data_IF_192733345934
#
_entry.id   IF_192733345934
#
_cell.length_a   1.000
_cell.length_b   1.000
_cell.length_c   1.000
_cell.angle_alpha   90.00
_cell.angle_beta   90.00
_cell.angle_gamma   90.00
#
_symmetry.space_group_name_H-M   'P 1'
#
loop_
_entity.id
_entity.type
_entity.pdbx_description
1 polymer ?
#
# COMPACT_ATOMS: atom_id res chain seq x y z
N UNK A 1 22.49 40.61 -11.32
CA UNK A 1 21.87 40.38 -12.95
C UNK A 1 23.13 39.62 -13.56
N UNK A 2 22.73 38.85 -14.61
CA UNK A 2 23.45 37.76 -14.99
C UNK A 2 24.90 38.17 -15.43
N UNK A 3 24.86 39.38 -15.98
CA UNK A 3 26.68 40.10 -16.29
C UNK A 3 27.78 40.11 -15.18
N UNK A 4 27.32 40.72 -13.92
CA UNK A 4 27.67 40.65 -12.35
C UNK A 4 28.56 39.25 -11.94
N UNK A 5 27.32 38.25 -12.29
CA UNK A 5 27.97 36.73 -11.85
C UNK A 5 28.37 36.44 -12.50
N UNK A 6 28.87 36.92 -14.17
CA UNK A 6 29.62 36.18 -15.09
C UNK A 6 31.04 36.83 -14.50
N UNK A 7 31.36 38.15 -14.23
CA UNK A 7 32.53 38.69 -14.33
C UNK A 7 32.62 38.28 -12.76
N UNK A 8 31.87 38.04 -11.89
CA UNK A 8 32.30 37.37 -10.66
C UNK A 8 33.37 35.93 -10.27
N UNK A 9 32.38 35.15 -11.99
CA UNK A 9 32.86 33.83 -11.55
C UNK A 9 34.56 34.02 -12.79
N UNK A 10 34.51 34.95 -13.60
CA UNK A 10 35.85 35.20 -14.40
C UNK A 10 36.99 35.69 -13.48
N UNK A 11 36.82 35.76 -12.66
CA UNK A 11 37.72 36.88 -11.38
C UNK A 11 38.32 35.56 -10.24
N UNK A 12 37.45 34.55 -10.02
CA UNK A 12 37.74 33.24 -9.16
C UNK A 12 38.08 32.68 -9.57
N UNK A 13 37.84 32.29 -11.39
CA UNK A 13 38.56 31.09 -12.04
C UNK A 13 39.70 31.79 -11.76
N UNK A 14 40.61 32.57 -12.73
CA UNK A 14 41.79 33.15 -13.13
C UNK A 14 42.60 33.32 -11.11
N UNK A 15 42.09 33.51 -10.24
CA UNK A 15 42.49 33.22 -8.56
C UNK A 15 42.33 31.63 -8.24
N UNK A 16 41.67 30.57 -8.81
CA UNK A 16 42.07 29.62 -8.38
C UNK A 16 42.60 29.12 -9.08
N UNK A 17 42.89 29.33 -10.68
CA UNK A 17 43.94 28.71 -11.63
C UNK A 17 45.44 29.07 -10.89
N UNK A 18 45.83 30.17 -10.52
CA UNK A 18 46.89 30.71 -10.26
C UNK A 18 47.48 29.37 -9.15
N UNK A 19 46.13 29.23 -7.99
CA UNK A 19 46.62 28.31 -6.97
C UNK A 19 46.52 26.85 -7.37
N UNK A 20 46.36 26.19 -8.66
CA UNK A 20 46.19 25.22 -9.45
C UNK A 20 44.89 24.44 -9.30
N UNK A 21 44.03 24.82 -9.03
CA UNK A 21 42.72 24.84 -8.49
C UNK A 21 41.63 25.10 -9.99
N UNK A 22 41.04 23.53 -10.55
CA UNK A 22 40.45 24.10 -11.89
C UNK A 22 39.09 23.79 -10.96
N UNK A 23 38.19 25.13 -11.67
CA UNK A 23 36.65 24.73 -11.57
C UNK A 23 36.15 23.91 -12.18
N UNK A 24 35.76 22.43 -11.90
CA UNK A 24 35.18 21.36 -13.03
C UNK A 24 33.75 21.45 -13.82
N UNK A 25 32.81 22.50 -12.89
CA UNK A 25 31.40 22.76 -13.19
C UNK A 25 30.70 24.13 -12.04
N UNK A 26 29.98 24.65 -12.30
CA UNK A 26 29.26 25.45 -11.72
C UNK A 26 27.72 25.10 -12.00
N UNK A 27 27.21 24.90 -11.19
CA UNK A 27 25.85 24.50 -10.82
C UNK A 27 24.62 25.64 -10.12
N UNK A 28 23.70 26.26 -10.63
CA UNK A 28 22.59 26.69 -9.69
C UNK A 28 22.27 25.96 -8.87
N UNK A 29 22.49 26.44 -7.70
CA UNK A 29 21.94 26.01 -6.15
C UNK A 29 20.57 25.96 -6.36
N UNK A 30 19.82 26.59 -7.06
CA UNK A 30 18.32 26.83 -7.08
C UNK A 30 18.11 25.91 -8.31
N UNK A 31 18.65 25.64 -9.39
CA UNK A 31 18.20 24.97 -9.74
C UNK A 31 18.36 23.32 -9.19
N UNK A 32 19.79 22.97 -8.83
CA UNK A 32 20.10 21.80 -8.28
C UNK A 32 19.03 21.29 -7.22
N UNK A 33 18.38 22.76 -6.25
CA UNK A 33 17.27 22.40 -5.78
C UNK A 33 16.02 21.80 -6.29
N UNK A 34 15.85 22.35 -7.28
CA UNK A 34 14.88 22.00 -8.07
C UNK A 34 14.65 20.75 -8.95
N UNK A 35 15.49 20.49 -9.80
CA UNK A 35 16.34 18.84 -10.07
C UNK A 35 15.87 17.99 -8.56
N UNK A 36 16.11 18.28 -7.67
CA UNK A 36 16.45 17.00 -6.63
C UNK A 36 14.68 16.91 -5.86
N UNK A 37 14.17 18.30 -6.07
CA UNK A 37 12.71 18.08 -5.19
C UNK A 37 12.13 17.31 -6.51
N UNK A 38 12.05 17.83 -7.89
CA UNK A 38 11.80 16.73 -9.01
C UNK A 38 11.80 15.43 -9.29
N UNK A 39 12.99 15.27 -8.79
CA UNK A 39 13.35 13.66 -9.08
C UNK A 39 12.84 13.03 -7.53
N UNK A 40 12.46 13.21 -6.43
CA UNK A 40 12.58 12.96 -4.87
C UNK A 40 10.72 13.07 -5.90
N UNK A 41 9.77 13.52 -6.01
CA UNK A 41 8.71 13.79 -6.75
C UNK A 41 8.05 12.65 -7.19
N UNK A 42 8.79 12.37 -8.28
CA UNK A 42 8.83 11.59 -9.47
C UNK A 42 9.33 10.33 -8.79
N UNK A 43 9.98 10.20 -7.61
CA UNK A 43 10.18 8.33 -7.02
C UNK A 43 8.71 8.43 -6.12
N UNK A 44 8.29 9.30 -5.45
CA UNK A 44 7.20 9.39 -4.34
C UNK A 44 6.10 9.21 -5.68
N UNK A 45 5.75 9.70 -6.57
CA UNK A 45 4.63 9.48 -7.51
C UNK A 45 4.56 8.33 -8.03
N UNK A 46 6.23 7.75 -8.57
CA UNK A 46 5.91 5.64 -8.88
C UNK A 46 5.70 4.96 -8.26
N UNK A 47 6.14 5.29 -6.80
CA UNK A 47 5.76 4.39 -5.57
C UNK A 47 4.74 4.26 -4.84
N UNK A 48 4.25 5.39 -5.19
CA UNK A 48 1.95 5.72 -4.50
C UNK A 48 1.78 5.14 -5.92
N UNK A 49 1.79 5.23 -7.50
CA UNK A 49 1.18 4.41 -8.43
C UNK A 49 0.98 3.16 -8.27
N UNK A 50 2.23 2.36 -7.81
CA UNK A 50 2.50 1.02 -7.67
C UNK A 50 2.03 0.40 -6.79
N UNK A 51 2.15 1.15 -5.64
CA UNK A 51 1.34 1.02 -4.33
C UNK A 51 -0.35 0.70 -4.50
N UNK A 52 -1.27 1.93 -5.43
CA UNK A 52 -2.31 1.83 -5.61
C UNK A 52 -2.75 0.24 -6.81
N UNK A 53 -1.93 0.47 -7.62
CA UNK A 53 -2.17 -0.82 -8.46
C UNK A 53 -2.28 -1.79 -8.01
N UNK A 54 -1.15 -2.07 -6.85
CA UNK A 54 -1.18 -3.40 -5.73
C UNK A 54 -2.58 -3.90 -5.14
N UNK A 55 -3.04 -2.37 -4.29
CA UNK A 55 -4.06 -2.85 -3.64
C UNK A 55 -4.88 -2.98 -4.54
N UNK A 56 -5.10 -2.26 -5.64
CA UNK A 56 -6.52 -2.65 -6.34
C UNK A 56 -6.59 -4.09 -6.95
N UNK A 57 -5.28 -4.90 -7.08
CA UNK A 57 -5.47 -5.97 -7.79
C UNK A 57 -5.68 -7.15 -6.61
N UNK A 58 -5.03 -6.47 -4.90
CA UNK A 58 -5.46 -7.19 -3.44
C UNK A 58 -7.10 -7.02 -3.26
N UNK A 59 -7.33 -6.07 -3.58
CA UNK A 59 -9.08 -5.99 -3.81
C UNK A 59 -10.35 -6.49 -4.56
N UNK A 60 -9.41 -6.45 -6.07
CA UNK A 60 -9.91 -7.95 -6.78
C UNK A 60 -9.98 -9.27 -6.87
N UNK A 61 -8.52 -10.03 -6.53
CA UNK A 61 -8.49 -10.75 -5.43
C UNK A 61 -9.56 -11.06 -4.48
N UNK A 62 -9.31 -10.39 -3.91
CA UNK A 62 -10.28 -10.93 -2.46
C UNK A 62 -11.83 -10.67 -3.24
N UNK A 63 -12.25 -10.35 -3.43
CA UNK A 63 -13.56 -9.95 -4.17
C UNK A 63 -13.75 -11.19 -4.69
N UNK A 64 -13.45 -11.43 -5.70
CA UNK A 64 -13.10 -12.84 -6.60
C UNK A 64 -13.09 -14.43 -5.61
N UNK A 65 -12.05 -14.18 -5.03
CA UNK A 65 -12.51 -15.50 -4.25
C UNK A 65 -13.51 -15.53 -3.00
N UNK A 66 -13.70 -14.36 -2.64
CA UNK A 66 -15.22 -14.57 -1.93
C UNK A 66 -16.43 -14.96 -2.58
N UNK A 67 -16.44 -14.22 -3.87
CA UNK A 67 -17.61 -14.54 -5.07
C UNK A 67 -17.79 -16.08 -5.31
N UNK A 68 -16.63 -16.33 -5.40
CA UNK A 68 -16.55 -17.69 -5.89
C UNK A 68 -16.67 -18.72 -4.69
N UNK A 69 -16.49 -18.13 -3.42
CA UNK A 69 -17.03 -18.97 -1.84
C UNK A 69 -18.48 -19.02 -1.80
N UNK A 70 -18.74 -18.12 -1.68
CA UNK A 70 -20.34 -17.49 -1.83
C UNK A 70 -21.10 -18.74 -2.75
N UNK A 71 -20.49 -18.68 -3.76
CA UNK A 71 -21.06 -19.44 -4.80
C UNK A 71 -20.95 -20.89 -4.31
N UNK A 72 -20.50 -21.62 -4.38
CA UNK A 72 -20.02 -22.72 -3.82
C UNK A 72 -20.72 -23.25 -2.39
N UNK A 73 -20.93 -22.44 -1.20
CA UNK A 73 -21.49 -22.32 -0.16
C UNK A 73 -23.00 -22.43 -0.05
N UNK A 74 -23.55 -21.34 -1.50
CA UNK A 74 -24.67 -21.15 -1.53
C UNK A 74 -25.88 -22.42 -1.04
N UNK A 75 -26.09 -23.61 -1.45
CA UNK A 75 -27.13 -24.56 -0.72
C UNK A 75 -26.64 -24.37 0.97
N UNK A 76 -25.59 -24.63 1.71
CA UNK A 76 -25.37 -24.31 2.92
C UNK A 76 -26.06 -22.54 3.56
N UNK A 77 -25.50 -21.77 2.90
CA UNK A 77 -26.21 -20.45 3.39
C UNK A 77 -27.49 -20.46 3.44
N UNK A 78 -28.32 -20.98 2.25
CA UNK A 78 -30.00 -21.12 1.79
C UNK A 78 -30.36 -22.19 3.62
N UNK A 79 -29.73 -22.79 3.51
CA UNK A 79 -30.18 -24.32 4.67
C UNK A 79 -30.39 -23.33 5.67
N UNK A 80 -29.27 -22.56 6.16
CA UNK A 80 -28.87 -21.75 7.88
C UNK A 80 -29.70 -20.79 7.85
N UNK A 81 -30.12 -20.10 6.46
CA UNK A 81 -31.29 -19.11 6.65
C UNK A 81 -33.06 -19.69 6.88
N UNK A 82 -32.83 -20.74 6.47
CA UNK A 82 -34.20 -21.40 6.57
C UNK A 82 -34.23 -21.77 7.71
N UNK A 83 -33.45 -22.06 8.37
CA UNK A 83 -33.06 -22.78 9.92
C UNK A 83 -33.06 -21.55 10.89
N UNK A 84 -33.67 -20.22 10.39
CA UNK A 84 -33.67 -19.05 11.31
C UNK A 84 -32.87 -17.88 11.12
N UNK A 85 -31.35 -18.66 10.55
CA UNK A 85 -30.28 -17.34 10.52
C UNK A 85 -30.64 -16.10 9.66
N UNK A 86 -30.37 -14.77 10.49
CA UNK A 86 -31.22 -13.35 9.89
C UNK A 86 -29.92 -13.07 8.43
N UNK A 87 -29.95 -12.82 7.73
CA UNK A 87 -29.16 -11.98 6.63
C UNK A 87 -27.76 -11.72 7.09
N UNK A 88 -28.13 -11.03 8.18
CA UNK A 88 -27.49 -9.85 8.58
C UNK A 88 -25.65 -10.98 9.45
N UNK A 89 -26.91 -11.99 10.02
CA UNK A 89 -25.75 -13.12 10.66
C UNK A 89 -24.47 -13.84 9.92
N UNK A 90 -25.40 -13.88 8.40
CA UNK A 90 -24.45 -14.63 7.26
C UNK A 90 -23.57 -13.46 6.51
N UNK A 91 -23.79 -12.24 6.57
CA UNK A 91 -23.00 -11.59 6.14
C UNK A 91 -21.42 -10.99 7.21
N UNK A 92 -21.87 -10.98 7.94
CA UNK A 92 -20.93 -11.05 8.57
C UNK A 92 -20.26 -12.40 9.27
N UNK A 93 -20.61 -13.75 8.99
CA UNK A 93 -19.87 -14.81 9.10
C UNK A 93 -18.75 -14.62 7.89
N UNK A 94 -19.33 -14.16 6.75
CA UNK A 94 -18.02 -14.10 5.87
C UNK A 94 -17.24 -12.91 5.84
N UNK A 95 -17.43 -11.90 6.60
CA UNK A 95 -16.56 -10.80 6.73
C UNK A 95 -15.92 -11.35 8.04
N UNK A 96 -16.22 -11.98 9.04
CA UNK A 96 -14.86 -12.51 9.99
C UNK A 96 -14.51 -13.32 9.79
N UNK A 97 -14.42 -14.11 8.65
CA UNK A 97 -13.60 -15.30 7.68
C UNK A 97 -12.36 -14.52 7.09
N UNK A 98 -12.78 -12.93 6.38
CA UNK A 98 -11.74 -12.11 5.87
C UNK A 98 -10.86 -11.35 6.85
N UNK A 99 -11.12 -11.55 8.35
CA UNK A 99 -10.71 -10.90 9.60
C UNK A 99 -9.57 -11.88 9.77
N UNK A 100 -10.31 -13.23 9.80
CA UNK A 100 -9.56 -14.16 10.28
C UNK A 100 -8.33 -14.94 9.61
N UNK A 101 -8.31 -14.69 7.87
CA UNK A 101 -7.27 -14.77 7.28
C UNK A 101 -6.43 -13.66 7.17
N UNK A 102 -6.79 -12.44 7.88
CA UNK A 102 -5.87 -11.23 8.15
C UNK A 102 -4.78 -11.76 9.18
N UNK A 103 -5.92 -12.55 10.16
CA UNK A 103 -5.02 -12.46 11.20
C UNK A 103 -3.80 -13.67 11.40
N UNK A 104 -3.94 -14.57 10.64
CA UNK A 104 -3.62 -15.45 10.20
C UNK A 104 -2.11 -15.01 9.36
N UNK A 105 -2.13 -14.12 8.72
CA UNK A 105 -1.35 -13.54 7.88
C UNK A 105 -0.09 -12.77 8.64
N UNK A 106 -0.50 -12.13 9.10
CA UNK A 106 0.11 -11.05 10.28
C UNK A 106 1.28 -11.34 11.10
N UNK A 107 1.27 -12.50 11.07
CA UNK A 107 2.70 -12.82 12.38
C UNK A 107 3.70 -13.14 11.36
N UNK A 108 3.27 -14.15 10.38
CA UNK A 108 4.33 -14.74 9.19
C UNK A 108 4.80 -12.87 8.42
N UNK A 109 4.33 -11.81 8.03
CA UNK A 109 4.72 -11.04 7.54
C UNK A 109 5.45 -9.76 9.01
N UNK A 110 5.01 -10.22 9.99
CA UNK A 110 6.12 -9.23 11.28
C UNK A 110 7.01 -10.25 11.00
N UNK A 111 7.40 -11.46 10.88
CA UNK A 111 8.47 -12.23 10.53
C UNK A 111 9.66 -11.66 9.46
N UNK A 112 8.91 -11.99 8.06
CA UNK A 112 9.59 -11.28 7.06
C UNK A 112 9.99 -9.51 7.37
N UNK A 113 9.26 -8.54 7.95
CA UNK A 113 9.85 -7.01 8.29
C UNK A 113 10.37 -7.42 9.12
N UNK A 114 10.43 -8.24 10.17
CA UNK A 114 11.88 -8.01 11.29
C UNK A 114 12.60 -8.56 10.18
N UNK A 115 13.02 -9.63 9.54
CA UNK A 115 14.28 -9.80 9.20
C UNK A 115 14.80 -8.58 7.98
N UNK A 116 13.44 -8.21 7.41
CA UNK A 116 14.33 -7.29 6.51
C UNK A 116 14.85 -5.86 6.92
N UNK A 117 14.13 -5.64 7.99
CA UNK A 117 14.90 -4.54 8.95
C UNK A 117 16.09 -4.63 9.77
N UNK A 118 16.06 -6.04 10.08
CA UNK A 118 17.32 -6.36 11.21
C UNK A 118 19.29 -6.77 9.72
N UNK A 119 18.50 -7.52 8.72
CA UNK A 119 19.60 -6.83 7.01
C UNK A 119 19.56 -5.68 6.93
N UNK A 120 19.34 -4.46 7.16
CA UNK A 120 19.33 -2.75 6.56
C UNK A 120 18.99 -2.95 5.52
N UNK A 121 17.83 -4.04 4.57
CA UNK A 121 17.62 -3.95 3.59
C UNK A 121 16.77 -2.41 3.03
N UNK A 122 15.73 -1.69 3.87
CA UNK A 122 15.50 -0.47 3.94
C UNK A 122 16.53 0.62 4.04
N UNK A 123 17.94 0.76 3.50
CA UNK A 123 18.60 1.67 3.56
C UNK A 123 18.40 2.81 2.92
N UNK A 124 16.98 3.37 2.92
CA UNK A 124 16.31 3.97 2.04
C UNK A 124 16.51 5.85 2.35
N UNK A 125 16.85 6.25 3.39
CA UNK A 125 16.90 7.28 3.92
C UNK A 125 17.60 7.80 5.22
N UNK A 126 19.23 6.78 5.72
CA UNK A 126 19.24 7.18 6.79
C UNK A 126 18.51 7.50 8.27
N UNK A 127 17.10 6.87 8.28
CA UNK A 127 16.64 7.05 9.03
C UNK A 127 16.29 6.12 10.14
N UNK A 128 17.08 6.34 11.51
CA UNK A 128 17.18 5.31 12.62
C UNK A 128 15.76 4.42 12.79
N UNK A 129 16.01 3.53 13.18
CA UNK A 129 15.10 2.75 13.45
C UNK A 129 14.52 3.27 14.56
N UNK A 130 13.32 3.54 14.59
CA UNK A 130 12.29 3.94 16.00
C UNK A 130 11.08 3.28 16.13
N UNK A 131 11.32 2.29 17.26
CA UNK A 131 9.63 1.89 17.48
C UNK A 131 8.06 2.21 17.44
N UNK A 132 8.27 3.59 17.08
CA UNK A 132 7.00 4.36 17.36
C UNK A 132 6.59 4.80 15.60
N UNK A 133 7.65 4.98 14.80
CA UNK A 133 7.49 4.87 13.31
C UNK A 133 7.48 3.63 13.16
N UNK A 134 7.89 2.41 13.24
CA UNK A 134 7.31 1.04 13.27
C UNK A 134 5.84 0.65 13.46
N UNK A 135 5.76 1.31 14.67
CA UNK A 135 3.97 0.84 15.21
C UNK A 135 2.71 1.98 15.05
N UNK A 136 3.32 2.99 14.19
CA UNK A 136 2.24 3.75 13.36
C UNK A 136 2.48 3.13 11.90
N UNK A 137 3.18 3.34 11.11
CA UNK A 137 3.72 2.35 9.87
C UNK A 137 2.88 0.94 9.88
N UNK A 138 2.57 -0.08 10.85
CA UNK A 138 2.26 -1.05 10.89
C UNK A 138 0.87 -1.34 10.72
N UNK A 139 0.33 -0.19 12.10
CA UNK A 139 -0.85 -0.16 12.44
C UNK A 139 -1.88 0.83 11.28
N UNK A 140 -1.22 1.36 10.16
CA UNK A 140 -1.52 2.24 9.10
C UNK A 140 -1.88 1.22 8.22
N UNK A 141 -0.80 0.47 8.12
CA UNK A 141 -0.86 -0.87 7.05
C UNK A 141 -2.19 -2.19 7.63
N UNK A 142 -2.60 -2.43 8.53
CA UNK A 142 -3.19 -3.00 9.14
C UNK A 142 -4.74 -2.84 9.00
N UNK A 143 -5.06 -1.05 9.26
CA UNK A 143 -6.00 -0.26 9.20
C UNK A 143 -6.39 -0.39 8.08
N UNK A 144 -5.47 0.03 6.53
CA UNK A 144 -5.69 -0.09 5.40
C UNK A 144 -5.92 -1.52 4.76
N UNK A 145 -5.17 -2.41 5.21
CA UNK A 145 -6.07 -4.14 4.75
C UNK A 145 -6.81 -3.76 4.89
N UNK A 146 -7.57 -3.90 6.41
CA UNK A 146 -8.73 -4.17 7.19
C UNK A 146 -10.15 -3.77 6.25
N UNK A 147 -9.82 -2.44 5.98
CA UNK A 147 -10.75 -1.55 4.80
C UNK A 147 -10.72 -2.04 3.77
N UNK A 148 -9.72 -2.58 3.17
CA UNK A 148 -9.74 -3.30 1.84
C UNK A 148 -10.53 -4.79 1.64
N UNK A 149 -10.16 -5.73 2.89
CA UNK A 149 -11.24 -6.88 3.73
C UNK A 149 -12.51 -6.35 3.54
N UNK A 150 -13.06 -5.18 4.04
CA UNK A 150 -14.30 -5.04 4.48
C UNK A 150 -14.99 -4.49 3.20
N UNK A 151 -14.62 -3.96 2.48
CA UNK A 151 -14.59 -3.74 1.18
C UNK A 151 -15.21 -4.19 -0.13
N UNK A 152 -13.68 -5.27 0.15
CA UNK A 152 -14.21 -6.57 -0.87
C UNK A 152 -14.91 -7.59 -0.51
N UNK A 153 -15.06 -8.01 0.76
CA UNK A 153 -16.06 -8.61 1.24
C UNK A 153 -17.59 -8.01 1.03
N UNK A 154 -17.91 -6.93 1.29
CA UNK A 154 -19.19 -6.38 1.39
C UNK A 154 -19.81 -6.70 0.14
N UNK A 155 -19.41 -6.67 -1.04
CA UNK A 155 -20.49 -6.94 -2.74
C UNK A 155 -20.63 -8.24 -2.39
N UNK A 156 -19.87 -9.48 -2.35
CA UNK A 156 -20.68 -10.65 -2.43
C UNK A 156 -21.29 -11.18 -1.01
N UNK A 157 -20.72 -10.26 0.13
CA UNK A 157 -21.61 -10.96 1.12
C UNK A 157 -23.41 -10.30 1.11
N UNK A 158 -23.28 -8.72 0.01
CA UNK A 158 -24.76 -8.23 -0.03
C UNK A 158 -25.76 -9.09 -1.00
N UNK A 159 -24.40 -9.99 -1.69
CA UNK A 159 -25.39 -10.17 -2.96
C UNK A 159 -25.95 -12.22 -1.92
N UNK A 160 -25.00 -12.85 -1.07
CA UNK A 160 -25.32 -13.95 -0.17
C UNK A 160 -26.94 -13.31 0.56
N UNK A 161 -26.50 -12.16 1.20
CA UNK A 161 -28.06 -12.02 2.12
C UNK A 161 -28.92 -12.01 1.03
N UNK A 162 -28.75 -11.59 0.26
CA UNK A 162 -30.08 -11.28 -1.06
C UNK A 162 -31.17 -12.70 -1.91
N UNK A 163 -29.81 -13.64 -1.94
CA UNK A 163 -30.51 -15.11 -1.65
C UNK A 163 -31.72 -15.64 -1.25
N UNK A 164 -32.60 -15.94 -1.77
CA UNK A 164 -34.40 -16.37 -1.27
C UNK A 164 -33.59 -17.97 -1.24
N UNK A 165 -33.90 -18.23 -0.10
CA UNK A 165 -34.23 -19.97 0.41
C UNK A 165 -35.15 -20.96 -0.18
N UNK A 166 -35.90 -20.42 -1.35
CA UNK A 166 -36.83 -21.29 -2.02
C UNK A 166 -35.66 -21.18 -3.51
N UNK A 167 -34.69 -20.48 -3.44
CA UNK A 167 -33.85 -20.54 -5.07
C UNK A 167 -32.79 -21.32 -4.85
N UNK A 168 -32.07 -21.52 -3.32
CA UNK A 168 -30.87 -21.92 -3.11
C UNK A 168 -31.45 -23.79 -2.97
N UNK A 169 -32.48 -24.32 -2.55
CA UNK A 169 -33.09 -25.31 -2.83
C UNK A 169 -33.35 -26.15 -3.92
N UNK A 170 -33.25 -24.88 -5.10
CA UNK A 170 -34.13 -26.07 -5.92
C UNK A 170 -33.11 -26.02 -6.88
N UNK A 171 -31.55 -25.45 -6.62
CA UNK A 171 -30.76 -25.28 -7.57
C UNK A 171 -29.80 -27.09 -7.92
N UNK A 172 -30.38 -27.83 -7.76
CA UNK A 172 -29.87 -29.30 -8.62
C UNK A 172 -29.82 -29.61 -9.90
#
# INVERSE_FOLDING_TARGET
TSEQMGHFLNRMKNQLTENNLYITGMEDMKQQRSDRLQYEWRKISINLLLSVFILLNVLFGITGTFWLRIEQRRCETGLRMALGSTRRRVGWFFTAEGWLLLTTVVPLVLVVIFNMVHMEIPDLYNLSFTWWRFAVSFGGVLLLMGLIIALGTWLPARRAMKLQPAEALHYE
#
